data_IF_857942077452
#
_entry.id   IF_857942077452
#
_cell.length_a   1.000
_cell.length_b   1.000
_cell.length_c   1.000
_cell.angle_alpha   90.00
_cell.angle_beta   90.00
_cell.angle_gamma   90.00
#
_symmetry.space_group_name_H-M   'P 1'
#
loop_
_entity.id
_entity.type
_entity.pdbx_description
1 polymer ?
#
# COMPACT_ATOMS: atom_id res chain seq x y z
N UNK A 1 15.10 11.15 -2.91
CA UNK A 1 14.60 9.91 -4.04
C UNK A 1 13.11 9.23 -3.85
N UNK A 2 12.34 8.79 -4.74
CA UNK A 2 11.60 8.23 -4.64
C UNK A 2 11.49 6.48 -3.85
N UNK A 3 10.72 6.54 -3.18
CA UNK A 3 10.81 5.25 -2.43
C UNK A 3 9.71 4.24 -3.26
N UNK A 4 9.66 3.04 -3.18
CA UNK A 4 8.78 2.57 -3.80
C UNK A 4 8.75 1.40 -2.69
N UNK A 5 7.19 0.46 -2.72
CA UNK A 5 7.12 -0.83 -2.14
C UNK A 5 6.01 -1.59 -3.18
N UNK A 6 6.63 -2.95 -2.86
CA UNK A 6 5.35 -3.76 -3.74
C UNK A 6 4.10 -4.31 -2.90
N UNK A 7 3.03 -4.17 -3.54
CA UNK A 7 2.31 -5.05 -3.07
C UNK A 7 1.06 -5.87 -3.59
N UNK A 8 0.47 -6.13 -3.16
CA UNK A 8 -0.52 -7.41 -3.87
C UNK A 8 -2.15 -7.09 -3.85
N UNK A 9 -2.36 -6.78 -5.17
CA UNK A 9 -4.10 -6.97 -5.12
C UNK A 9 -4.64 -8.53 -4.71
N UNK A 10 -6.08 -7.76 -3.88
CA UNK A 10 -7.02 -9.21 -3.99
C UNK A 10 -7.01 -9.81 -4.80
N UNK A 11 -6.43 -10.10 -6.12
CA UNK A 11 -6.36 -10.70 -7.09
C UNK A 11 -5.17 -11.33 -7.31
N UNK A 12 -4.53 -11.23 -6.26
CA UNK A 12 -3.14 -11.76 -6.82
C UNK A 12 -2.37 -11.40 -7.89
N UNK A 13 -2.38 -9.98 -7.72
CA UNK A 13 -1.38 -9.37 -9.24
C UNK A 13 -0.26 -8.21 -8.44
N UNK A 14 0.72 -8.43 -8.01
CA UNK A 14 1.84 -7.93 -7.62
C UNK A 14 1.79 -6.31 -8.65
N UNK A 15 2.26 -5.22 -7.97
CA UNK A 15 2.51 -3.45 -8.24
C UNK A 15 3.28 -3.01 -7.35
N UNK A 16 3.79 -2.52 -7.61
CA UNK A 16 4.96 -1.56 -7.37
C UNK A 16 4.42 0.24 -6.78
N UNK A 17 4.27 0.57 -5.99
CA UNK A 17 3.67 2.00 -5.67
C UNK A 17 4.83 2.92 -4.59
N UNK A 18 4.84 4.11 -5.48
CA UNK A 18 5.34 5.04 -4.84
C UNK A 18 4.79 5.78 -3.47
N UNK A 19 5.57 5.54 -2.37
CA UNK A 19 5.47 6.01 -1.01
C UNK A 19 4.88 7.23 -1.22
N UNK A 20 5.35 8.50 -1.97
CA UNK A 20 5.03 9.72 -1.80
C UNK A 20 3.61 9.88 -2.17
N UNK A 21 2.88 8.91 -2.87
CA UNK A 21 1.42 8.74 -3.61
C UNK A 21 0.92 8.61 -2.71
N UNK A 22 1.03 8.03 -1.73
CA UNK A 22 -0.04 7.36 -0.43
C UNK A 22 -0.64 8.58 0.23
N UNK A 23 -1.66 8.38 0.18
CA UNK A 23 -2.14 9.70 0.47
C UNK A 23 -2.89 9.14 2.29
N UNK A 24 -3.66 8.26 2.35
CA UNK A 24 -3.75 7.09 3.17
C UNK A 24 -4.20 5.60 2.99
N UNK A 25 -3.85 4.98 4.39
CA UNK A 25 -3.72 3.63 4.04
C UNK A 25 -4.60 3.10 5.26
N UNK A 26 -6.49 2.27 4.79
CA UNK A 26 -7.28 2.18 5.95
C UNK A 26 -7.02 0.81 6.39
N UNK A 27 -7.66 -0.22 7.52
CA UNK A 27 -7.75 -1.51 7.39
C UNK A 27 -9.46 -1.86 6.50
N UNK A 28 -8.91 -2.94 5.82
CA UNK A 28 -10.03 -3.47 5.18
C UNK A 28 -10.41 -4.53 6.02
N UNK A 29 -11.83 -5.41 5.03
CA UNK A 29 -11.98 -7.18 5.77
C UNK A 29 -10.89 -7.86 5.57
N UNK A 30 -10.34 -7.49 4.37
CA UNK A 30 -9.17 -8.46 4.28
C UNK A 30 -8.44 -7.39 3.81
N UNK A 31 -7.55 -7.88 4.41
CA UNK A 31 -5.53 -6.38 3.91
C UNK A 31 -6.18 -5.42 4.23
N UNK A 32 -5.98 -3.97 3.46
CA UNK A 32 -5.85 -2.92 3.83
C UNK A 32 -6.55 -1.83 2.50
N UNK A 33 -7.26 -0.88 2.66
CA UNK A 33 -6.88 -0.15 0.99
C UNK A 33 -6.36 1.15 1.04
N UNK A 34 -5.53 1.12 -0.21
CA UNK A 34 -4.62 1.64 -0.33
C UNK A 34 -4.96 3.52 -1.27
N UNK A 35 -5.16 4.39 -0.54
CA UNK A 35 -5.53 5.67 -1.12
C UNK A 35 -4.83 6.44 -2.16
N UNK A 36 -4.56 6.56 -3.52
CA UNK A 36 -3.28 7.07 -4.25
C UNK A 36 -3.78 8.35 -4.77
N UNK A 37 -3.10 9.52 -4.60
CA UNK A 37 -4.07 10.80 -4.67
C UNK A 37 -5.13 10.60 -4.59
N UNK A 38 -6.08 11.26 -5.27
CA UNK A 38 -7.56 12.14 -4.73
C UNK A 38 -8.26 11.14 -4.86
N UNK A 39 -8.19 10.41 -6.36
CA UNK A 39 -9.07 9.25 -6.81
C UNK A 39 -8.72 7.91 -7.10
N UNK A 40 -7.99 7.37 -6.69
CA UNK A 40 -7.27 5.93 -6.47
C UNK A 40 -7.28 5.15 -5.24
N UNK A 41 -8.44 3.87 -5.87
CA UNK A 41 -7.86 3.37 -4.15
C UNK A 41 -7.82 1.88 -4.69
N UNK A 42 -6.89 1.24 -3.91
CA UNK A 42 -6.49 -0.20 -4.65
C UNK A 42 -6.93 -1.26 -2.87
N UNK A 43 -7.30 -1.94 -3.32
CA UNK A 43 -7.72 -3.37 -2.09
C UNK A 43 -6.43 -4.05 -2.07
N UNK A 44 -5.30 -4.04 -1.41
CA UNK A 44 -4.45 -5.23 -1.28
C UNK A 44 -4.26 -6.14 -0.26
N UNK A 45 -3.48 -7.58 -0.08
CA UNK A 45 -3.79 -8.27 0.59
C UNK A 45 -2.62 -8.10 1.85
N UNK A 46 -1.94 -7.38 2.08
CA UNK A 46 -1.05 -7.07 2.73
C UNK A 46 -1.75 -6.44 4.28
N UNK A 47 -0.96 -7.09 5.54
CA UNK A 47 -1.73 -6.42 6.73
C UNK A 47 -2.00 -5.04 6.89
N UNK A 48 -2.07 -4.49 7.30
CA UNK A 48 -1.84 -3.40 8.40
C UNK A 48 -0.12 -2.96 8.21
N UNK A 49 0.00 -4.15 9.50
CA UNK A 49 1.25 -3.90 10.03
C UNK A 49 2.21 -4.10 9.29
N UNK A 50 2.13 -5.19 8.17
CA UNK A 50 3.05 -5.29 6.70
C UNK A 50 3.48 -3.89 6.37
N UNK A 51 2.13 -3.41 5.83
CA UNK A 51 2.27 -2.11 5.09
C UNK A 51 3.20 -1.04 6.03
N UNK A 52 2.69 -0.82 7.66
CA UNK A 52 3.44 -0.39 8.37
C UNK A 52 4.53 -0.07 8.43
N UNK A 53 5.70 -1.51 8.05
CA UNK A 53 7.07 -1.90 8.41
C UNK A 53 7.24 -1.07 7.22
N UNK A 54 6.39 -1.79 5.66
CA UNK A 54 7.53 -1.46 4.60
C UNK A 54 7.44 0.11 4.25
N UNK A 55 6.43 0.66 5.23
CA UNK A 55 6.46 2.62 5.02
C UNK A 55 7.81 3.18 6.05
N UNK A 56 7.96 2.15 7.01
CA UNK A 56 8.96 3.13 7.90
C UNK A 56 9.94 2.62 8.35
N UNK A 57 10.21 1.58 7.38
CA UNK A 57 11.72 1.02 7.18
C UNK A 57 12.68 2.41 6.72
N UNK A 58 13.55 2.63 7.71
CA UNK A 58 14.85 3.48 7.28
C UNK A 58 15.81 2.30 6.83
N UNK A 59 16.77 3.20 6.35
CA UNK A 59 17.90 2.78 5.40
C UNK A 59 18.94 3.32 5.66
#
# INVERSE_FOLDING_TARGET
>A
MAKFIRLTTIKHEEFIVNVDRISYVCKAKTGCEICLGDFETYTVTETFEEIFALLTVKI
#
